data_IF_689349511025
#
_entry.id   IF_689349511025
#
_cell.length_a   1.000
_cell.length_b   1.000
_cell.length_c   1.000
_cell.angle_alpha   90.00
_cell.angle_beta   90.00
_cell.angle_gamma   90.00
#
_symmetry.space_group_name_H-M   'P 1'
#
loop_
_entity.id
_entity.type
_entity.pdbx_description
1 polymer ?
#
# COMPACT_ATOMS: atom_id res chain seq x y z
N UNK A 1 2.44 26.83 1.35
CA UNK A 1 2.28 26.59 2.80
C UNK A 1 1.16 26.33 3.78
N UNK A 2 0.29 27.53 3.26
CA UNK A 2 -0.72 27.13 4.34
C UNK A 2 -1.81 25.68 3.85
N UNK A 3 -1.97 25.89 2.97
CA UNK A 3 -2.83 24.65 1.99
C UNK A 3 -2.32 23.08 2.10
N UNK A 4 -0.84 23.39 2.24
CA UNK A 4 -0.04 21.81 3.05
C UNK A 4 -0.56 21.48 4.32
N UNK A 5 -0.10 22.90 5.06
CA UNK A 5 -0.98 22.25 6.66
C UNK A 5 -2.17 22.10 7.05
N UNK A 6 -2.84 22.94 5.99
CA UNK A 6 -4.80 22.68 5.91
C UNK A 6 -4.68 20.88 5.78
N UNK A 7 -4.06 20.71 4.55
CA UNK A 7 -3.93 19.07 4.12
C UNK A 7 -3.73 18.16 5.23
N UNK A 8 -2.41 18.17 5.96
CA UNK A 8 -1.80 17.69 6.62
C UNK A 8 -2.57 17.01 7.99
N UNK A 9 -3.06 18.52 8.27
CA UNK A 9 -4.17 18.49 9.31
C UNK A 9 -5.30 17.38 9.12
N UNK A 10 -5.70 17.45 8.18
CA UNK A 10 -6.96 16.37 8.07
C UNK A 10 -6.30 15.04 8.10
N UNK A 11 -5.50 14.51 8.58
CA UNK A 11 -4.91 13.40 8.47
C UNK A 11 -3.94 13.48 9.85
N UNK A 12 -4.26 14.17 10.64
CA UNK A 12 -3.82 14.17 12.16
C UNK A 12 -2.54 14.63 11.92
N UNK A 13 -1.66 14.74 10.84
CA UNK A 13 -0.28 15.02 10.81
C UNK A 13 0.08 17.25 10.92
N UNK A 14 1.11 17.18 11.46
CA UNK A 14 1.40 18.35 12.26
C UNK A 14 3.09 18.85 11.09
N UNK A 15 3.18 19.74 10.56
CA UNK A 15 4.48 20.29 10.08
C UNK A 15 4.92 21.49 10.60
N UNK A 16 6.19 20.67 11.15
CA UNK A 16 7.17 21.55 11.69
C UNK A 16 8.19 22.14 11.23
N UNK A 17 8.67 23.63 11.30
CA UNK A 17 9.63 24.03 10.25
C UNK A 17 10.71 24.10 11.09
N UNK A 18 11.93 23.80 10.90
CA UNK A 18 12.96 24.13 11.81
C UNK A 18 14.24 24.69 10.84
N UNK A 19 15.48 24.62 12.10
CA UNK A 19 16.76 25.22 11.31
C UNK A 19 17.09 24.41 9.66
N UNK A 20 17.10 23.09 10.38
CA UNK A 20 17.56 21.92 9.40
C UNK A 20 16.43 21.87 7.99
N UNK A 21 15.43 22.04 8.23
CA UNK A 21 14.50 21.97 7.16
C UNK A 21 12.88 21.60 7.64
N UNK A 22 11.90 21.13 6.64
CA UNK A 22 10.79 20.86 7.00
C UNK A 22 10.73 19.35 7.47
N UNK A 23 10.02 19.28 8.63
CA UNK A 23 9.35 18.01 9.38
C UNK A 23 8.32 17.95 9.55
N UNK A 24 7.56 16.58 9.29
CA UNK A 24 5.81 16.18 8.80
C UNK A 24 6.00 15.57 10.77
N UNK A 25 5.11 15.76 11.09
CA UNK A 25 5.32 15.01 12.48
C UNK A 25 3.76 14.48 12.73
N UNK A 26 3.70 12.85 12.96
CA UNK A 26 2.80 12.17 12.43
C UNK A 26 2.87 10.78 13.63
N UNK A 27 1.62 10.07 13.70
CA UNK A 27 2.30 8.67 14.04
C UNK A 27 2.13 8.01 12.60
N UNK A 28 2.80 6.40 12.81
CA UNK A 28 2.80 5.95 11.31
C UNK A 28 1.29 5.51 11.04
N UNK A 29 0.57 5.45 11.77
CA UNK A 29 -0.93 5.69 11.25
C UNK A 29 -1.11 6.95 10.39
N UNK A 30 -1.10 7.83 11.07
CA UNK A 30 -0.98 8.48 10.03
C UNK A 30 -0.36 9.25 8.79
N UNK A 31 0.80 8.97 9.11
CA UNK A 31 1.90 8.74 7.68
C UNK A 31 1.03 7.70 6.44
N UNK A 32 1.19 6.89 7.24
CA UNK A 32 0.36 5.64 6.30
C UNK A 32 -0.57 6.00 5.25
N UNK A 33 -2.17 6.85 6.30
CA UNK A 33 -3.23 7.23 5.43
C UNK A 33 -2.39 8.73 4.83
N UNK A 34 -1.85 9.51 5.00
CA UNK A 34 -1.15 10.57 4.35
C UNK A 34 -0.48 9.78 3.10
N UNK A 35 0.23 8.77 2.85
CA UNK A 35 0.83 8.91 2.07
C UNK A 35 -0.07 7.64 1.28
N UNK A 36 -1.01 7.33 1.68
CA UNK A 36 -2.14 6.76 0.76
C UNK A 36 -2.99 7.27 -0.08
N UNK A 37 -2.94 8.53 0.48
CA UNK A 37 -3.64 9.72 -0.53
C UNK A 37 -2.78 10.28 -1.04
N UNK A 38 -1.63 10.67 -0.67
CA UNK A 38 -1.16 11.27 -1.82
C UNK A 38 -0.62 10.27 -2.88
N UNK A 39 -0.29 8.73 -2.71
CA UNK A 39 -0.05 7.98 -3.90
C UNK A 39 -1.73 8.26 -5.05
N UNK A 40 -3.00 8.09 -3.69
CA UNK A 40 -4.23 7.79 -4.40
C UNK A 40 -4.22 9.68 -5.60
N UNK A 41 -3.88 10.94 -5.17
CA UNK A 41 -3.74 12.05 -6.15
C UNK A 41 -2.98 11.86 -6.80
N UNK A 42 -1.35 11.25 -6.48
CA UNK A 42 -0.64 11.31 -7.98
C UNK A 42 -1.00 10.32 -9.01
N UNK A 43 -2.07 9.07 -8.78
CA UNK A 43 -2.02 8.13 -9.69
C UNK A 43 -3.74 8.06 -10.08
N UNK A 44 -4.28 8.65 -9.58
CA UNK A 44 -5.84 9.23 -9.81
C UNK A 44 -6.47 10.06 -10.91
N UNK A 45 -5.07 10.92 -11.40
CA UNK A 45 -5.41 12.02 -12.28
C UNK A 45 -4.25 11.48 -13.54
N UNK A 46 -3.55 11.02 -13.69
CA UNK A 46 -2.49 10.53 -14.79
C UNK A 46 -2.86 9.59 -15.64
N UNK A 47 -3.38 8.90 -15.01
CA UNK A 47 -3.83 7.05 -15.17
C UNK A 47 -4.95 6.54 -15.78
N UNK A 48 -5.85 7.80 -15.11
CA UNK A 48 -7.72 7.67 -15.96
C UNK A 48 -7.57 7.99 -17.56
N UNK A 49 -6.70 8.40 -17.63
CA UNK A 49 -6.65 9.53 -19.54
C UNK A 49 -5.68 8.27 -20.12
N UNK A 50 -6.53 7.49 -20.66
CA UNK A 50 -6.48 6.21 -21.54
C UNK A 50 -5.90 6.26 -22.82
N UNK A 51 -5.23 7.93 -23.41
CA UNK A 51 -4.76 8.28 -24.03
C UNK A 51 -3.51 9.08 -24.36
N UNK A 52 -2.50 8.70 -23.59
CA UNK A 52 -1.17 8.83 -23.54
C UNK A 52 -0.25 8.07 -23.09
N UNK A 53 -0.34 6.71 -23.08
CA UNK A 53 0.70 5.67 -23.54
C UNK A 53 1.00 5.96 -24.80
N UNK A 54 2.00 6.70 -24.87
CA UNK A 54 3.20 7.16 -25.65
C UNK A 54 4.06 8.27 -25.76
N UNK A 55 4.55 8.14 -24.35
CA UNK A 55 6.08 8.85 -24.17
C UNK A 55 6.26 9.23 -22.56
N UNK A 56 6.65 7.94 -22.09
CA UNK A 56 7.44 8.23 -20.73
C UNK A 56 8.60 8.47 -21.05
N UNK A 57 8.90 9.96 -20.90
CA UNK A 57 10.34 10.59 -20.57
C UNK A 57 10.31 11.08 -19.14
N UNK A 58 9.26 10.97 -18.66
CA UNK A 58 9.32 12.10 -16.87
C UNK A 58 8.94 10.88 -16.09
N UNK A 59 9.02 9.79 -16.36
CA UNK A 59 9.06 8.77 -15.26
C UNK A 59 9.98 8.91 -14.13
N UNK A 60 11.53 9.45 -14.95
CA UNK A 60 12.75 9.32 -13.88
C UNK A 60 12.70 9.87 -12.77
N UNK A 61 11.80 11.47 -12.55
CA UNK A 61 11.79 12.24 -11.54
C UNK A 61 10.74 11.99 -10.40
N UNK A 62 9.79 11.06 -10.63
CA UNK A 62 8.60 10.11 -9.74
C UNK A 62 9.47 9.04 -9.35
N UNK A 63 10.34 8.26 -9.80
CA UNK A 63 10.67 7.13 -9.68
C UNK A 63 12.04 7.44 -8.98
N UNK A 64 12.60 8.51 -8.71
CA UNK A 64 14.06 8.69 -7.67
C UNK A 64 13.80 9.01 -5.98
N UNK A 65 11.99 9.65 -5.93
CA UNK A 65 11.18 10.21 -4.85
C UNK A 65 10.58 8.64 -3.60
N UNK A 66 10.42 8.19 -4.86
CA UNK A 66 9.65 6.66 -4.57
C UNK A 66 10.12 5.58 -3.87
N UNK A 67 11.29 5.62 -4.82
CA UNK A 67 12.33 4.57 -4.38
C UNK A 67 12.97 4.51 -3.47
N UNK A 68 12.95 5.61 -2.41
CA UNK A 68 13.00 5.71 -1.02
C UNK A 68 12.29 4.53 -0.01
N UNK A 69 11.53 4.41 -0.46
CA UNK A 69 9.93 4.11 0.20
C UNK A 69 10.11 2.52 -0.17
N UNK A 70 10.21 2.09 -0.91
CA UNK A 70 10.61 0.78 -1.46
C UNK A 70 11.30 0.23 -2.61
N UNK A 71 12.12 -0.79 -2.50
CA UNK A 71 12.92 -1.20 -3.97
C UNK A 71 11.82 -1.48 -5.45
N UNK A 72 12.18 -1.11 -6.23
CA UNK A 72 11.54 -2.34 -7.75
C UNK A 72 11.60 -4.03 -7.73
N UNK A 73 12.59 -4.35 -7.15
CA UNK A 73 12.86 -5.30 -6.63
C UNK A 73 11.36 -6.29 -5.74
N UNK A 74 11.35 -5.68 -4.68
CA UNK A 74 10.16 -5.70 -3.84
C UNK A 74 9.11 -5.70 -4.67
N UNK A 75 8.69 -4.98 -5.14
CA UNK A 75 7.73 -4.50 -6.19
C UNK A 75 7.32 -5.76 -7.02
N UNK A 76 8.41 -5.79 -8.04
CA UNK A 76 8.28 -6.82 -8.95
C UNK A 76 7.89 -8.45 -8.19
N UNK A 77 8.31 -8.67 -7.21
CA UNK A 77 8.03 -10.12 -6.60
C UNK A 77 6.72 -9.75 -6.09
N UNK A 78 6.24 -8.79 -5.69
CA UNK A 78 5.21 -8.83 -4.70
C UNK A 78 3.95 -8.81 -6.24
N UNK A 79 3.88 -8.34 -7.07
CA UNK A 79 3.35 -8.20 -8.29
C UNK A 79 3.07 -10.04 -8.84
N UNK A 80 4.29 -10.73 -8.42
CA UNK A 80 4.52 -11.75 -9.06
C UNK A 80 3.40 -12.82 -7.74
N UNK A 81 3.64 -12.57 -6.28
CA UNK A 81 2.94 -13.38 -5.32
C UNK A 81 1.50 -12.60 -5.83
N UNK A 82 0.66 -11.77 -5.71
CA UNK A 82 -0.40 -11.73 -6.40
C UNK A 82 -0.93 -12.10 -7.42
N UNK A 83 -0.11 -11.91 -8.58
CA UNK A 83 -0.62 -13.37 -9.75
C UNK A 83 -0.87 -14.56 -9.81
N UNK A 84 0.12 -15.14 -8.33
CA UNK A 84 0.36 -16.65 -7.98
C UNK A 84 -0.92 -16.79 -7.33
N UNK A 85 -1.64 -15.80 -6.37
CA UNK A 85 -2.49 -15.61 -5.29
C UNK A 85 -3.70 -15.74 -6.29
N UNK A 86 -3.91 -14.90 -7.11
CA UNK A 86 -5.49 -14.74 -8.01
C UNK A 86 -5.63 -16.25 -8.65
N UNK A 87 -4.36 -16.79 -9.47
CA UNK A 87 -4.41 -18.51 -9.91
C UNK A 87 -4.99 -19.24 -8.77
N UNK A 88 -4.66 -19.37 -7.38
CA UNK A 88 -5.07 -20.04 -6.08
C UNK A 88 -6.09 -20.19 -5.60
N UNK A 89 -6.44 -18.51 -5.48
CA UNK A 89 -7.92 -18.14 -4.78
C UNK A 89 -8.79 -18.46 -5.64
N UNK A 90 -8.27 -17.72 -7.06
CA UNK A 90 -9.60 -17.44 -8.40
C UNK A 90 -10.27 -16.11 -7.81
N UNK A 91 -9.83 -15.59 -6.75
CA UNK A 91 -10.59 -13.89 -6.25
C UNK A 91 -10.24 -12.80 -7.39
N UNK A 92 -11.67 -12.80 -7.70
CA UNK A 92 -11.85 -11.80 -9.04
C UNK A 92 -11.79 -10.06 -8.20
N UNK A 93 -10.48 -9.49 -8.99
CA UNK A 93 -10.46 -8.20 -8.74
C UNK A 93 -10.35 -7.09 -9.57
N UNK A 94 -11.35 -6.09 -9.69
CA UNK A 94 -10.46 -4.97 -10.39
C UNK A 94 -9.48 -4.44 -10.59
N UNK A 95 -8.96 -3.92 -11.73
CA UNK A 95 -7.65 -3.59 -11.81
C UNK A 95 -7.15 -2.07 -10.90
N UNK A 96 -7.65 -1.44 -10.13
CA UNK A 96 -7.47 -0.89 -9.01
C UNK A 96 -7.56 -1.53 -7.46
N UNK A 97 -8.39 -2.35 -7.07
CA UNK A 97 -7.94 -3.00 -6.14
C UNK A 97 -6.78 -4.14 -6.38
N UNK A 98 -6.59 -4.57 -7.50
CA UNK A 98 -4.90 -4.90 -7.83
C UNK A 98 -4.06 -4.35 -7.22
N UNK A 99 -3.91 -3.24 -8.18
CA UNK A 99 -3.10 -2.58 -8.09
C UNK A 99 -2.66 -1.46 -6.19
N UNK A 100 -3.53 -1.20 -5.82
CA UNK A 100 -4.03 -0.86 -4.41
C UNK A 100 -3.56 -2.21 -3.36
N UNK A 101 -3.94 -2.95 -3.38
CA UNK A 101 -3.05 -4.29 -2.62
C UNK A 101 -1.77 -4.19 -3.12
N UNK A 102 -1.38 -4.11 -4.18
CA UNK A 102 0.01 -4.03 -4.72
C UNK A 102 1.03 -3.38 -3.90
N UNK A 103 0.38 -2.01 -3.70
CA UNK A 103 0.97 -0.92 -2.99
C UNK A 103 1.11 -1.23 -1.97
N UNK A 104 0.27 -1.54 -0.92
CA UNK A 104 -0.23 -1.68 0.24
C UNK A 104 0.86 -3.11 1.13
N UNK A 105 0.94 -4.16 0.24
CA UNK A 105 1.83 -5.53 0.23
C UNK A 105 3.41 -4.84 0.02
N UNK A 106 3.15 -4.20 -0.86
CA UNK A 106 5.03 -3.91 -0.92
C UNK A 106 5.83 -2.89 0.13
N UNK A 107 4.69 -2.00 0.26
CA UNK A 107 4.97 -1.16 1.84
C UNK A 107 5.51 -1.84 3.00
N UNK A 108 4.36 -2.48 3.62
CA UNK A 108 4.29 -3.83 4.36
C UNK A 108 5.73 -4.45 4.78
N UNK A 109 6.08 -5.31 3.58
CA UNK A 109 7.03 -5.63 3.24
C UNK A 109 8.45 -5.13 3.77
N UNK A 110 8.73 -3.73 2.91
CA UNK A 110 9.64 -3.46 3.06
C UNK A 110 9.78 -2.69 4.84
N UNK A 111 9.12 -2.76 5.52
CA UNK A 111 8.82 -2.21 6.56
C UNK A 111 9.13 -3.39 7.42
N UNK A 112 9.04 -4.84 7.10
CA UNK A 112 9.03 -6.26 7.93
C UNK A 112 10.59 -6.32 7.27
N UNK A 113 10.98 -5.83 6.40
CA UNK A 113 12.79 -5.77 6.08
C UNK A 113 13.18 -5.26 7.01
N UNK A 114 13.04 -4.16 7.28
CA UNK A 114 13.39 -2.99 8.05
C UNK A 114 13.54 -3.19 9.60
N UNK A 115 12.65 -3.98 9.80
CA UNK A 115 12.38 -4.62 11.38
C UNK A 115 11.53 -3.51 11.91
N UNK A 116 10.33 -2.77 11.11
CA UNK A 116 9.86 -1.54 11.57
C UNK A 116 8.12 -2.26 12.07
N UNK A 117 8.38 -3.44 12.77
CA UNK A 117 7.00 -3.82 13.16
C UNK A 117 5.90 -2.94 13.75
N UNK A 118 4.83 -2.97 13.36
CA UNK A 118 4.05 -2.09 14.31
C UNK A 118 2.90 -2.87 15.02
N UNK A 119 2.87 -2.54 16.07
CA UNK A 119 1.58 -2.87 17.09
C UNK A 119 0.60 -2.19 16.51
N UNK A 120 0.05 -3.13 15.78
CA UNK A 120 -1.20 -2.77 15.23
C UNK A 120 -2.58 -3.11 16.20
N UNK A 121 -3.19 -2.76 17.15
CA UNK A 121 -4.38 -3.02 17.98
C UNK A 121 -5.92 -3.13 17.10
N UNK A 122 -5.96 -3.35 16.25
CA UNK A 122 -7.16 -4.20 15.89
C UNK A 122 -7.48 -5.26 16.41
N UNK A 123 -9.03 -4.98 16.20
CA UNK A 123 -9.43 -6.28 17.03
C UNK A 123 -9.37 -7.75 16.22
N UNK A 124 -8.64 -8.56 16.80
CA UNK A 124 -7.94 -9.88 16.55
C UNK A 124 -9.93 -10.68 15.67
N UNK A 125 -10.08 -10.22 14.55
CA UNK A 125 -10.54 -11.19 13.54
C UNK A 125 -10.16 -12.06 13.14
N UNK A 126 -11.38 -13.34 12.36
CA UNK A 126 -10.37 -14.44 11.91
C UNK A 126 -10.10 -14.11 10.52
N UNK A 127 -9.10 -14.66 10.19
CA UNK A 127 -8.35 -14.81 9.03
C UNK A 127 -9.56 -15.80 7.97
N UNK A 128 -9.94 -14.34 6.69
CA UNK A 128 -10.85 -15.00 5.23
C UNK A 128 -9.47 -15.84 4.52
N UNK A 129 -10.12 -17.21 4.35
CA UNK A 129 -9.89 -17.91 3.36
C UNK A 129 -8.55 -17.54 2.46
N UNK A 130 -9.02 -16.41 1.75
CA UNK A 130 -7.99 -15.25 0.76
C UNK A 130 -6.75 -15.16 1.41
N UNK A 131 -7.20 -14.20 2.42
CA UNK A 131 -6.01 -13.82 3.35
C UNK A 131 -5.01 -14.83 3.61
N UNK A 132 -5.54 -15.67 4.00
CA UNK A 132 -4.61 -17.44 4.38
C UNK A 132 -3.73 -17.46 2.99
N UNK A 133 -4.10 -17.86 2.01
CA UNK A 133 -3.75 -17.82 1.08
C UNK A 133 -2.74 -17.41 0.36
N UNK A 134 -2.94 -15.56 0.35
CA UNK A 134 -2.26 -14.92 0.18
C UNK A 134 -0.68 -14.41 1.34
N UNK A 135 -1.22 -14.85 2.54
CA UNK A 135 -0.25 -15.27 3.76
C UNK A 135 0.97 -16.11 3.15
N UNK A 136 -0.25 -17.17 2.73
CA UNK A 136 1.22 -18.06 2.66
C UNK A 136 2.01 -17.95 1.02
N UNK A 137 1.34 -17.28 0.41
CA UNK A 137 2.44 -16.86 -0.82
C UNK A 137 3.28 -15.99 -0.67
N UNK A 138 2.90 -15.04 0.01
CA UNK A 138 3.86 -13.85 0.52
C UNK A 138 5.22 -14.17 1.13
N UNK A 139 4.63 -15.21 2.24
CA UNK A 139 5.83 -16.00 3.67
C UNK A 139 6.74 -16.34 2.29
N UNK A 140 6.12 -17.30 1.59
CA UNK A 140 6.74 -18.31 0.44
C UNK A 140 7.72 -17.65 -0.57
N UNK A 141 7.05 -16.66 -0.69
CA UNK A 141 8.13 -15.51 -2.03
C UNK A 141 9.18 -14.65 -1.44
N UNK A 142 9.07 -14.55 -0.16
CA UNK A 142 9.89 -13.24 0.43
C UNK A 142 10.52 -13.93 1.30
N UNK A 143 10.58 -15.27 1.99
CA UNK A 143 11.20 -15.98 3.21
C UNK A 143 10.70 -15.27 4.49
N UNK A 144 9.98 -14.66 4.94
CA UNK A 144 9.61 -13.74 6.17
C UNK A 144 8.30 -14.13 6.68
N UNK A 145 8.08 -14.23 8.10
CA UNK A 145 6.97 -14.32 8.65
C UNK A 145 6.16 -12.89 9.05
N UNK A 146 5.13 -13.40 8.19
CA UNK A 146 4.22 -11.77 8.73
C UNK A 146 3.92 -11.82 9.99
N UNK A 147 4.26 -10.56 10.44
CA UNK A 147 3.50 -10.59 11.75
C UNK A 147 1.89 -10.85 11.98
N UNK A 148 1.31 -10.78 13.54
CA UNK A 148 0.33 -11.00 13.33
C UNK A 148 -0.58 -9.79 12.83
N UNK A 149 -0.21 -8.44 13.08
CA UNK A 149 -0.67 -7.48 12.84
C UNK A 149 -0.70 -7.24 11.45
N UNK A 150 0.20 -7.22 10.72
CA UNK A 150 -0.09 -7.43 9.26
C UNK A 150 -0.78 -8.06 8.45
N UNK A 151 -0.91 -9.62 9.26
CA UNK A 151 -1.92 -10.62 8.80
C UNK A 151 -3.09 -10.07 9.07
N UNK A 152 -3.63 -9.40 10.26
CA UNK A 152 -5.01 -8.22 10.17
C UNK A 152 -5.31 -7.69 9.12
N UNK A 153 -4.17 -6.34 9.17
CA UNK A 153 -4.27 -5.76 8.15
C UNK A 153 -4.33 -6.12 6.88
N UNK A 154 -3.44 -7.41 5.95
CA UNK A 154 -4.41 -7.88 5.07
C UNK A 154 -5.33 -8.32 4.96
N UNK A 155 -6.23 -9.09 6.23
CA UNK A 155 -7.61 -9.58 6.19
C UNK A 155 -8.62 -8.67 5.50
N UNK A 156 -8.21 -7.08 6.04
CA UNK A 156 -8.88 -5.99 6.34
C UNK A 156 -9.51 -5.91 4.49
N UNK A 157 -7.80 -5.55 4.09
CA UNK A 157 -8.15 -5.69 2.19
C UNK A 157 -8.56 -6.68 1.48
N UNK A 158 -8.70 -7.78 1.72
CA UNK A 158 -9.33 -8.90 1.21
C UNK A 158 -10.93 -9.05 1.03
N UNK A 159 -10.74 -8.75 2.66
CA UNK A 159 -12.84 -8.41 3.24
C UNK A 159 -13.45 -7.28 2.52
N UNK A 160 -12.24 -5.94 2.11
CA UNK A 160 -12.73 -5.13 1.07
C UNK A 160 -12.75 -5.51 -0.17
N UNK A 161 -11.94 -6.57 -0.93
CA UNK A 161 -12.43 -6.37 -2.10
C UNK A 161 -13.66 -7.56 -2.70
N UNK A 162 -13.80 -8.69 -1.21
CA UNK A 162 -14.60 -9.42 -1.07
C UNK A 162 -15.98 -8.75 -1.39
N UNK A 163 -16.30 -7.57 -0.37
CA UNK A 163 -17.17 -7.47 -0.17
C UNK A 163 -18.03 -6.02 -1.66
N UNK A 164 -16.85 -6.02 -2.48
CA UNK A 164 -17.01 -4.97 -3.43
C UNK A 164 -17.64 -5.78 -4.45
N UNK A 165 -17.64 -6.90 -4.59
CA UNK A 165 -18.17 -8.25 -5.44
C UNK A 165 -19.10 -8.37 -4.95
N UNK A 166 -19.67 -8.49 -3.49
CA UNK A 166 -21.30 -8.91 -3.17
C UNK A 166 -22.46 -7.49 -3.60
N UNK A 167 -21.85 -6.77 -3.45
CA UNK A 167 -22.38 -5.26 -3.99
C UNK A 167 -23.11 -5.10 -5.45
N UNK A 168 -21.72 -6.05 -6.26
CA UNK A 168 -23.00 -6.15 -7.56
C UNK A 168 -23.28 -6.97 -8.16
N UNK A 169 -24.20 -7.74 -7.60
CA UNK A 169 -25.06 -8.74 -7.93
C UNK A 169 -26.25 -8.02 -7.60
#
# INVERSE_FOLDING_TARGET
MKAVKEFLNKFGASLLTTKEGIVIVASEREKRRLMSELISLYWGDDYLNKERQLQMKDAQDVSTNISVFFSPETLIKVLNALNQFKKISGLKMSDYEYQSLAIHLTIAIERIKRNEVIKFSSKNSVLEKNTLILIKVIEKEFGIKLPKDEKQYLNIHILAIQSSLTTNE
#
